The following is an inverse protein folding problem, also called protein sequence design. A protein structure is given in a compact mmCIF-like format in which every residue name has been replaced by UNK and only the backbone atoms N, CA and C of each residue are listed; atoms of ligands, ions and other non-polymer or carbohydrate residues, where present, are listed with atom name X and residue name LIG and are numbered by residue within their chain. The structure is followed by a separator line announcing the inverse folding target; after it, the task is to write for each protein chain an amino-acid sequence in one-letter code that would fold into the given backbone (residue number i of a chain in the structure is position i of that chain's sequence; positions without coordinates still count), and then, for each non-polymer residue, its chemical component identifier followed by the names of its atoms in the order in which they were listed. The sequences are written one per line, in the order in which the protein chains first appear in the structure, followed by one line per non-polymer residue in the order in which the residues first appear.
data_IF_374334251371
#
_entry.id   IF_374334251371
#
_cell.length_a   1.000
_cell.length_b   1.000
_cell.length_c   1.000
_cell.angle_alpha   90.00
_cell.angle_beta   90.00
_cell.angle_gamma   90.00
#
_symmetry.space_group_name_H-M   'P 1'
#
loop_
_entity.id
_entity.type
_entity.pdbx_description
1 polymer ?
#
# COMPACT_ATOMS: atom_id res chain seq x y z
N UNK A 1 8.27 -11.39 -12.66
CA UNK A 1 8.72 -12.23 -11.68
C UNK A 1 9.65 -11.62 -10.32
N UNK A 2 10.54 -11.73 -10.21
CA UNK A 2 11.31 -10.86 -9.20
C UNK A 2 11.30 -9.17 -9.03
N UNK A 3 10.92 -8.76 -9.71
CA UNK A 3 10.48 -7.12 -9.24
C UNK A 3 8.95 -6.95 -8.95
N UNK A 4 8.48 -7.78 -9.33
CA UNK A 4 6.88 -7.59 -8.61
C UNK A 4 6.89 -8.56 -7.18
N UNK A 5 7.46 -9.36 -7.03
CA UNK A 5 7.76 -9.99 -5.50
C UNK A 5 8.30 -9.23 -4.67
N UNK A 6 9.51 -8.29 -5.02
CA UNK A 6 10.13 -7.10 -4.06
C UNK A 6 9.03 -5.90 -3.74
N UNK A 7 7.95 -6.08 -4.53
CA UNK A 7 7.10 -4.93 -4.26
C UNK A 7 6.12 -5.57 -3.26
N UNK A 8 5.48 -6.53 -3.37
CA UNK A 8 4.82 -7.18 -2.54
C UNK A 8 5.37 -6.83 -0.79
N UNK A 9 6.58 -7.44 -0.66
CA UNK A 9 7.18 -7.79 0.08
C UNK A 9 7.53 -6.05 0.70
N UNK A 10 7.77 -4.74 0.17
CA UNK A 10 7.79 -3.94 0.16
C UNK A 10 6.47 -3.34 0.80
N UNK A 11 5.31 -3.56 0.37
CA UNK A 11 4.29 -3.57 0.91
C UNK A 11 3.60 -3.47 1.78
N UNK A 12 3.76 -5.27 2.59
CA UNK A 12 3.71 -5.93 3.39
C UNK A 12 4.60 -5.22 4.79
N UNK A 13 6.25 -5.44 4.29
CA UNK A 13 6.51 -4.64 5.32
C UNK A 13 6.35 -2.94 6.06
N UNK A 14 5.79 -2.31 5.34
CA UNK A 14 5.30 -0.87 5.09
C UNK A 14 4.13 -1.09 5.91
N UNK A 15 2.81 -2.25 5.75
CA UNK A 15 2.10 -2.32 6.44
C UNK A 15 1.90 -3.15 7.94
N UNK A 16 2.59 -3.43 7.90
CA UNK A 16 3.45 -3.92 9.24
C UNK A 16 4.40 -2.38 10.39
N UNK A 17 4.73 -2.03 10.00
CA UNK A 17 5.47 -0.56 10.68
C UNK A 17 4.38 0.66 10.64
N UNK A 18 3.83 0.62 9.69
CA UNK A 18 2.58 1.55 10.17
C UNK A 18 1.74 1.37 11.05
N UNK A 19 1.43 0.02 11.07
CA UNK A 19 0.21 -0.95 12.27
C UNK A 19 1.13 -0.24 13.55
N UNK A 20 2.18 -0.37 13.61
CA UNK A 20 3.12 -0.36 14.47
C UNK A 20 3.03 1.07 15.33
N UNK A 21 3.03 1.66 14.18
CA UNK A 21 2.92 3.46 15.35
C UNK A 21 2.01 3.87 14.94
N UNK A 22 0.94 3.14 14.34
CA UNK A 22 -0.74 3.54 14.87
C UNK A 22 -1.04 3.10 16.30
N UNK A 23 -0.34 1.66 16.59
CA UNK A 23 -0.88 1.20 17.94
C UNK A 23 -0.20 1.91 19.02
N UNK A 24 1.66 2.76 18.81
CA UNK A 24 1.67 3.19 19.61
C UNK A 24 1.69 4.98 19.62
N UNK A 25 1.03 5.46 18.81
CA UNK A 25 0.41 6.69 18.72
C UNK A 25 -0.64 6.71 19.41
N UNK A 26 -1.75 6.14 19.00
CA UNK A 26 -2.80 5.51 19.86
C UNK A 26 -3.13 5.10 21.17
N UNK A 27 -1.93 4.75 21.88
CA UNK A 27 -1.19 4.69 22.96
C UNK A 27 -1.07 5.80 23.48
N UNK A 28 0.07 6.25 22.98
CA UNK A 28 0.80 7.81 23.17
C UNK A 28 -0.93 8.85 23.84
N UNK A 29 -1.14 9.03 22.94
CA UNK A 29 -2.81 9.84 23.15
C UNK A 29 -3.83 9.45 24.30
N UNK A 30 -3.81 8.21 24.43
CA UNK A 30 -4.54 7.71 25.65
C UNK A 30 -4.20 8.02 26.68
N UNK A 31 -2.59 7.74 26.56
CA UNK A 31 -2.07 8.28 28.51
C UNK A 31 -2.05 9.69 28.38
N UNK A 32 -1.60 10.34 27.10
CA UNK A 32 -2.00 12.05 27.73
C UNK A 32 -3.39 12.57 27.96
N UNK A 33 -4.08 11.86 27.52
CA UNK A 33 -5.83 12.09 28.00
C UNK A 33 -5.94 11.69 29.64
N UNK A 34 -5.56 10.69 29.52
CA UNK A 34 -5.54 9.81 31.16
C UNK A 34 -5.11 10.56 32.22
N UNK A 35 -3.97 11.56 31.75
CA UNK A 35 -3.10 12.53 32.74
C UNK A 35 -4.14 13.71 33.03
N UNK A 36 -4.50 14.28 31.62
CA UNK A 36 -5.77 14.95 31.83
C UNK A 36 -6.62 14.54 33.05
N UNK A 37 -6.84 13.71 32.82
CA UNK A 37 -8.12 13.10 33.70
C UNK A 37 -8.07 13.02 35.01
N UNK A 38 -6.89 12.56 35.10
CA UNK A 38 -6.46 12.72 36.48
C UNK A 38 -5.70 14.02 37.49
N UNK A 39 -5.23 14.85 36.54
CA UNK A 39 -5.17 16.38 36.98
C UNK A 39 -6.66 17.24 36.78
N UNK A 40 -7.81 16.91 36.01
CA UNK A 40 -8.86 17.21 36.44
C UNK A 40 -9.64 16.72 37.84
N UNK A 41 -9.52 15.35 37.95
CA UNK A 41 -9.50 15.19 39.52
C UNK A 41 -8.90 16.07 40.93
N UNK A 42 -7.35 16.10 40.42
CA UNK A 42 -7.25 17.19 41.41
C UNK A 42 -7.61 18.62 41.76
N UNK A 43 -8.19 19.12 40.49
CA UNK A 43 -8.55 20.36 40.10
C UNK A 43 -10.11 20.32 41.39
N UNK A 44 -10.77 19.59 40.62
CA UNK A 44 -11.97 19.15 42.16
C UNK A 44 -11.60 19.45 43.22
N UNK A 45 -10.85 18.00 43.56
CA UNK A 45 -9.84 18.08 45.62
C UNK A 45 -9.47 19.34 45.59
N UNK A 46 -8.85 20.22 44.51
CA UNK A 46 -8.66 21.15 45.43
C UNK A 46 -9.28 22.38 45.95
N UNK A 47 -10.87 22.46 44.70
CA UNK A 47 -11.81 23.01 45.11
C UNK A 47 -12.51 22.85 46.25
N UNK A 48 -12.85 21.49 46.39
CA UNK A 48 -13.32 20.82 47.83
C UNK A 48 -12.84 21.17 49.21
N UNK A 49 -11.27 21.29 49.00
CA UNK A 49 -10.61 21.38 50.20
C UNK A 49 -10.52 22.64 50.66
N UNK A 50 -10.68 23.48 49.68
CA UNK A 50 -10.84 24.90 49.64
C UNK A 50 -12.10 25.83 50.31
N UNK A 51 -12.84 24.48 50.48
CA UNK A 51 -14.58 25.03 50.80
C UNK A 51 -14.09 24.86 52.46
N UNK A 52 -12.97 23.97 53.11
CA UNK A 52 -13.11 23.53 54.70
C UNK A 52 -12.08 24.33 55.16
N UNK A 53 -10.76 25.09 54.55
CA UNK A 53 -10.41 25.92 54.50
C UNK A 53 -10.58 27.42 55.16
N UNK A 54 -9.73 27.68 56.05
CA UNK A 54 -10.41 29.49 56.62
C UNK A 54 -10.01 30.36 55.53
N UNK A 55 -10.52 31.41 55.28
CA UNK A 55 -11.22 32.31 54.43
C UNK A 55 -9.50 33.09 53.41
N UNK A 56 -8.39 32.86 54.48
CA UNK A 56 -7.42 33.81 53.69
C UNK A 56 -6.70 32.30 52.82
N UNK A 57 -6.41 30.87 53.37
CA UNK A 57 -6.03 29.81 52.31
C UNK A 57 -7.23 29.11 51.14
N UNK A 58 -8.23 29.47 51.65
CA UNK A 58 -9.27 29.23 50.51
C UNK A 58 -9.15 30.19 49.09
N UNK A 59 -8.79 31.57 48.89
CA UNK A 59 -8.67 32.01 48.06
C UNK A 59 -7.02 31.47 46.70
N UNK A 60 -6.46 31.18 48.06
CA UNK A 60 -4.87 30.05 47.35
C UNK A 60 -4.89 28.99 47.00
N UNK A 61 -5.86 28.45 47.38
CA UNK A 61 -6.36 26.79 47.14
C UNK A 61 -6.99 27.03 45.57
N UNK A 62 -8.31 27.82 45.58
CA UNK A 62 -9.21 28.45 44.27
C UNK A 62 -7.99 28.55 42.98
N UNK A 63 -7.27 29.73 43.57
CA UNK A 63 -6.69 30.03 42.59
C UNK A 63 -5.59 28.98 41.92
N UNK A 64 -4.69 28.09 42.75
CA UNK A 64 -3.95 26.97 42.59
C UNK A 64 -4.68 25.92 41.55
N UNK A 65 -5.94 25.42 42.09
CA UNK A 65 -7.01 24.59 41.49
C UNK A 65 -7.53 25.17 39.87
N UNK A 66 -7.40 26.72 39.96
CA UNK A 66 -7.52 27.43 38.71
C UNK A 66 -6.53 27.63 37.47
N UNK A 67 -5.22 27.60 37.94
CA UNK A 67 -4.01 27.54 37.47
C UNK A 67 -3.68 25.98 36.89
N UNK A 68 -3.98 24.86 37.68
CA UNK A 68 -3.82 24.06 37.26
C UNK A 68 -4.68 22.97 36.23
N UNK A 69 -5.94 23.53 36.23
CA UNK A 69 -7.33 23.95 34.95
C UNK A 69 -6.80 24.39 33.72
N UNK A 70 -6.29 25.08 33.71
CA UNK A 70 -5.79 26.34 32.61
C UNK A 70 -4.51 25.19 32.04
N UNK A 71 -3.73 24.45 32.86
CA UNK A 71 -2.59 23.34 32.05
C UNK A 71 -3.37 22.29 31.44
N UNK A 72 -4.59 21.51 32.21
CA UNK A 72 -5.65 20.68 31.94
C UNK A 72 -6.14 21.32 30.04
N UNK A 73 -6.21 22.68 30.16
CA UNK A 73 -7.20 22.93 28.79
C UNK A 73 -5.99 23.05 27.58
N UNK A 74 -4.95 23.12 27.63
CA UNK A 74 -3.53 23.02 27.21
C UNK A 74 -3.70 21.52 26.74
N UNK A 75 -3.45 20.79 27.70
CA UNK A 75 -3.78 19.03 27.78
C UNK A 75 -4.49 18.51 26.96
N UNK A 76 -5.77 19.00 27.00
CA UNK A 76 -7.23 18.66 25.92
C UNK A 76 -6.66 19.07 24.60
N UNK A 77 -6.34 20.44 24.33
CA UNK A 77 -6.05 21.34 23.14
C UNK A 77 -4.69 20.15 22.62
N UNK A 78 -3.93 19.14 22.82
CA UNK A 78 -2.68 18.65 22.74
C UNK A 78 -3.19 17.27 22.26
N UNK A 79 -4.49 16.36 23.49
CA UNK A 79 -5.16 15.32 22.72
C UNK A 79 -5.94 15.38 21.42
N UNK A 80 -6.45 16.59 21.27
CA UNK A 80 -7.38 16.68 20.06
C UNK A 80 -6.10 16.85 18.77
N UNK A 81 -5.13 18.15 19.46
CA UNK A 81 -4.41 17.78 17.73
C UNK A 81 -3.47 16.65 17.70
N UNK A 82 -3.01 15.63 18.77
CA UNK A 82 -2.47 14.64 18.66
C UNK A 82 -3.87 13.58 17.73
N UNK A 83 -4.89 13.57 17.99
CA UNK A 83 -5.84 12.93 17.55
C UNK A 83 -5.91 13.23 15.76
N UNK A 84 -5.87 14.60 15.94
CA UNK A 84 -6.60 15.18 14.37
C UNK A 84 -5.26 15.08 13.74
N UNK A 85 -3.62 15.60 13.86
CA UNK A 85 -3.22 16.04 13.08
C UNK A 85 -1.80 15.29 13.02
N UNK A 86 -2.13 14.13 14.28
CA UNK A 86 -0.95 12.88 14.10
C UNK A 86 -1.72 11.56 13.69
N UNK A 87 -2.46 11.12 14.32
CA UNK A 87 -2.97 9.61 14.47
C UNK A 87 -4.18 10.17 13.16
N UNK A 88 -4.99 10.51 13.02
CA UNK A 88 -6.16 10.41 11.71
C UNK A 88 -5.22 10.51 10.56
N UNK A 89 -3.92 11.46 10.68
CA UNK A 89 -3.25 10.96 8.74
C UNK A 89 -2.71 9.72 8.57
N UNK A 90 -2.31 9.17 9.64
CA UNK A 90 -1.24 8.00 9.79
C UNK A 90 -2.42 6.99 9.67
N UNK A 91 -3.71 7.06 9.78
CA UNK A 91 -4.80 5.96 9.30
C UNK A 91 -5.26 6.20 8.25
N UNK A 92 -5.15 7.36 7.75
CA UNK A 92 -5.14 7.35 6.01
C UNK A 92 -4.20 6.59 5.05
N UNK A 93 -3.30 7.00 5.84
CA UNK A 93 -2.01 6.40 4.87
C UNK A 93 -1.93 4.70 4.89
N UNK A 94 -2.91 4.12 6.20
CA UNK A 94 -2.89 2.64 5.59
C UNK A 94 -4.19 2.22 4.54
N UNK A 95 -5.24 3.09 3.96
CA UNK A 95 -5.82 3.00 3.26
C UNK A 95 -4.63 3.11 2.12
N UNK A 96 -4.07 3.87 1.40
CA UNK A 96 -3.34 4.00 0.71
C UNK A 96 -2.84 2.24 0.44
N UNK A 97 -1.66 2.21 1.43
CA UNK A 97 -0.92 0.86 1.10
C UNK A 97 -1.94 -0.31 1.20
N UNK A 98 -3.34 -0.63 1.61
CA UNK A 98 -3.90 -1.38 1.16
C UNK A 98 -4.44 -1.00 -0.08
N UNK A 99 -4.89 -0.63 -0.46
CA UNK A 99 -5.00 0.18 -2.21
C UNK A 99 -3.94 -0.56 -2.67
N UNK A 100 -2.62 -0.15 -2.75
CA UNK A 100 -1.40 -0.36 -3.02
C UNK A 100 -1.38 -1.94 -3.35
N UNK A 101 -1.57 -2.82 -1.93
CA UNK A 101 -1.08 -3.86 -1.81
C UNK A 101 -2.25 -4.71 -2.91
N UNK A 102 -3.59 -4.33 -3.16
CA UNK A 102 -5.09 -4.66 -3.97
C UNK A 102 -4.20 -4.87 -5.40
N UNK A 103 -3.92 -3.90 -5.81
CA UNK A 103 -3.74 -3.23 -7.23
C UNK A 103 -2.39 -4.17 -7.45
N UNK A 104 -1.46 -4.32 -7.05
CA UNK A 104 -0.07 -5.52 -6.64
C UNK A 104 -0.61 -6.78 -7.14
N UNK A 105 -1.51 -6.99 -6.09
CA UNK A 105 -1.99 -8.45 -6.17
C UNK A 105 -2.57 -8.88 -7.90
N UNK A 106 -3.46 -7.33 -7.99
CA UNK A 106 -4.55 -7.64 -9.05
C UNK A 106 -3.52 -7.67 -10.24
N UNK A 107 -2.50 -7.00 -10.18
CA UNK A 107 -1.34 -7.03 -11.32
C UNK A 107 -1.12 -8.02 -11.71
N UNK A 108 -0.72 -9.01 -9.89
CA UNK A 108 0.01 -10.78 -10.71
C UNK A 108 -1.28 -11.46 -11.17
N UNK A 109 -2.46 -11.43 -10.64
CA UNK A 109 -3.33 -11.99 -11.20
C UNK A 109 -3.93 -12.20 -12.49
N UNK A 110 -3.52 -10.65 -13.16
CA UNK A 110 -4.17 -10.33 -14.64
C UNK A 110 -3.13 -10.34 -15.05
N UNK A 111 -1.77 -10.26 -15.33
CA UNK A 111 -0.54 -10.21 -16.67
C UNK A 111 -0.02 -11.17 -17.15
N UNK A 112 -0.51 -12.55 -16.29
CA UNK A 112 -0.72 -13.80 -16.92
C UNK A 112 -1.91 -13.82 -17.66
N UNK A 113 -2.40 -13.70 -17.83
CA UNK A 113 -4.03 -13.76 -18.99
C UNK A 113 -3.70 -12.72 -20.16
N UNK A 114 -2.98 -11.56 -19.86
CA UNK A 114 -2.67 -10.44 -20.47
C UNK A 114 -1.63 -10.77 -21.59
N UNK A 115 -0.65 -12.13 -21.16
CA UNK A 115 0.52 -12.36 -21.64
C UNK A 115 0.09 -13.26 -22.21
N UNK A 116 -0.57 -14.15 -21.75
CA UNK A 116 -1.55 -15.43 -22.78
C UNK A 116 -2.27 -15.47 -24.31
N UNK A 117 -3.10 -14.22 -24.21
CA UNK A 117 -4.11 -13.53 -24.41
C UNK A 117 -3.00 -12.88 -25.86
N UNK A 118 -1.77 -12.21 -25.44
CA UNK A 118 -1.13 -11.67 -26.55
C UNK A 118 -0.50 -12.97 -27.12
N UNK A 119 -0.09 -13.58 -26.49
CA UNK A 119 0.56 -15.07 -27.40
C UNK A 119 -0.17 -15.51 -28.08
N UNK A 120 -1.33 -15.94 -27.94
CA UNK A 120 -2.75 -16.85 -28.69
C UNK A 120 -2.87 -15.81 -29.88
N UNK A 121 -3.09 -14.57 -30.10
CA UNK A 121 -3.38 -13.62 -31.02
C UNK A 121 -1.99 -13.72 -31.70
N UNK A 122 -0.53 -13.35 -31.56
CA UNK A 122 0.47 -13.96 -32.18
C UNK A 122 0.11 -14.82 -33.40
N UNK A 123 0.22 -16.28 -32.07
CA UNK A 123 0.29 -17.48 -32.83
C UNK A 123 -1.18 -17.80 -33.61
N UNK A 124 -2.02 -17.01 -33.51
CA UNK A 124 -3.21 -17.10 -34.47
C UNK A 124 -2.73 -16.24 -36.08
N UNK A 125 -2.10 -15.25 -35.61
CA UNK A 125 -1.34 -14.50 -36.92
C UNK A 125 -0.38 -15.51 -38.38
N UNK A 126 0.37 -16.08 -37.04
CA UNK A 126 1.55 -17.33 -37.98
C UNK A 126 0.82 -17.74 -38.61
N UNK A 127 -0.64 -18.52 -38.14
CA UNK A 127 -1.39 -19.69 -38.28
C UNK A 127 -2.08 -19.89 -39.51
N UNK A 128 -2.42 -18.30 -39.71
CA UNK A 128 -2.42 -17.77 -40.66
C UNK A 128 -1.80 -17.60 -42.31
N UNK A 129 -0.51 -17.21 -41.50
CA UNK A 129 0.87 -16.69 -42.78
C UNK A 129 0.76 -17.65 -43.38
N UNK A 130 1.39 -19.46 -42.55
CA UNK A 130 1.09 -20.35 -43.09
C UNK A 130 0.01 -21.09 -43.68
N UNK A 131 -1.15 -21.04 -43.52
CA UNK A 131 -2.32 -21.53 -44.34
C UNK A 131 -2.24 -20.53 -45.77
N UNK A 132 -1.72 -19.36 -45.68
CA UNK A 132 -1.83 -18.69 -47.01
C UNK A 132 -0.66 -19.00 -47.68
N UNK A 133 0.25 -19.00 -47.44
CA UNK A 133 1.47 -19.91 -47.87
C UNK A 133 1.53 -21.30 -48.69
N UNK A 134 0.35 -21.97 -47.57
CA UNK A 134 0.35 -23.64 -48.04
C UNK A 134 -0.73 -23.62 -49.40
N UNK A 135 -1.88 -22.66 -49.34
CA UNK A 135 -2.53 -22.44 -50.31
C UNK A 135 -2.02 -21.96 -51.66
N UNK A 136 -0.87 -21.12 -51.99
CA UNK A 136 0.17 -20.45 -52.85
C UNK A 136 1.05 -21.94 -53.47
N UNK A 137 1.29 -22.60 -52.55
CA UNK A 137 2.11 -24.01 -52.59
C UNK A 137 1.27 -25.31 -53.34
N UNK A 138 0.12 -24.97 -53.06
CA UNK A 138 -0.75 -26.04 -53.58
C UNK A 138 -1.26 -25.78 -55.18
N UNK A 139 -1.22 -24.46 -55.34
CA UNK A 139 -1.73 -23.73 -56.61
C UNK A 139 -0.19 -23.70 -57.44
N UNK A 140 0.37 -23.79 -57.22
CA UNK A 140 1.93 -24.42 -58.09
C UNK A 140 2.72 -24.98 -57.52
N UNK A 141 1.88 -26.42 -58.19
CA UNK A 141 3.03 -27.74 -57.60
C UNK A 141 4.47 -27.72 -58.58
N UNK A 142 5.10 -26.67 -59.72
CA UNK A 142 5.86 -27.07 -60.55
C UNK A 142 7.34 -26.48 -59.39
N UNK A 143 6.89 -25.47 -58.32
CA UNK A 143 8.12 -24.97 -57.30
C UNK A 143 8.62 -26.30 -56.33
N UNK A 144 7.65 -27.54 -56.36
CA UNK A 144 8.00 -28.76 -55.40
C UNK A 144 9.68 -29.49 -56.86
N UNK A 145 9.22 -29.19 -57.78
CA UNK A 145 10.55 -29.96 -58.76
C UNK A 145 11.53 -28.83 -58.51
N UNK A 146 11.36 -27.42 -58.53
CA UNK A 146 12.53 -26.52 -59.03
C UNK A 146 13.77 -26.95 -57.63
N UNK A 147 12.76 -26.86 -56.47
CA UNK A 147 13.67 -27.53 -55.31
C UNK A 147 14.37 -28.79 -55.16
N UNK A 148 13.73 -29.82 -55.42
CA UNK A 148 14.62 -31.01 -55.70
C UNK A 148 15.39 -31.06 -57.08
N UNK A 149 15.31 -30.68 -57.89
CA UNK A 149 16.30 -29.98 -59.05
C UNK A 149 17.24 -29.39 -58.20
N UNK A 150 17.53 -28.37 -57.81
CA UNK A 150 18.21 -27.53 -56.68
C UNK A 150 19.48 -28.80 -55.95
N UNK A 151 18.49 -29.53 -55.00
CA UNK A 151 19.44 -30.44 -54.44
C UNK A 151 20.43 -31.55 -55.47
N UNK A 152 19.95 -31.59 -56.38
CA UNK A 152 20.13 -32.68 -57.63
C UNK A 152 21.69 -31.79 -58.04
N UNK A 153 21.28 -30.72 -58.45
CA UNK A 153 22.69 -29.93 -59.32
C UNK A 153 23.68 -29.74 -58.17
N UNK A 154 23.41 -29.19 -56.91
CA UNK A 154 24.53 -29.40 -56.28
C UNK A 154 24.97 -30.34 -55.97
N UNK A 155 24.54 -31.46 -55.83
CA UNK A 155 25.03 -32.88 -55.72
C UNK A 155 25.86 -33.57 -57.20
N UNK A 156 25.76 -32.82 -58.21
CA UNK A 156 26.47 -32.92 -59.77
C UNK A 156 27.81 -31.86 -59.40
N UNK A 157 27.66 -30.91 -58.73
CA UNK A 157 28.92 -29.87 -59.26
C UNK A 157 29.97 -30.24 -58.32
N UNK A 158 29.72 -31.45 -57.35
CA UNK A 158 30.75 -31.95 -56.72
C UNK A 158 31.64 -32.79 -57.43
N UNK A 159 30.98 -33.63 -58.26
CA UNK A 159 31.93 -34.61 -59.23
C UNK A 159 32.00 -34.00 -60.48
N UNK A 160 33.10 -32.84 -60.59
CA UNK A 160 33.88 -32.98 -61.95
C UNK A 160 35.35 -32.22 -61.86
#
# INVERSE_FOLDING_TARGET
MLRICLELDTVNHAEKYLGHFCTLLASYTRKTAKLRDKADLLVTQLFEFSSTEDPEFQIGFKNLAEDLAMVQDYRQAQVERLETRVVSPLKGYGDIIKTKRVNTILHRLTSPQAELKKFSADRNRELKEIQKLEKIRLRNPADRQSIVSFFINEGTVLRS
#
